data_IF_369745361178
#
_entry.id   IF_369745361178
#
_cell.length_a   1.000
_cell.length_b   1.000
_cell.length_c   1.000
_cell.angle_alpha   90.00
_cell.angle_beta   90.00
_cell.angle_gamma   90.00
#
_symmetry.space_group_name_H-M   'P 1'
#
loop_
_entity.id
_entity.type
_entity.pdbx_description
1 polymer ?
#
# COMPACT_ATOMS: atom_id res chain seq x y z
N UNK A 1 -15.20 -3.53 -28.84
CA UNK A 1 -16.13 -3.12 -27.69
C UNK A 1 -15.62 -1.95 -27.04
N UNK A 2 -16.64 -1.23 -26.83
CA UNK A 2 -18.21 -0.97 -26.65
C UNK A 2 -18.88 -0.28 -27.53
N UNK A 3 -19.80 0.16 -27.67
CA UNK A 3 -20.37 1.05 -28.67
C UNK A 3 -21.74 1.71 -27.54
N UNK A 4 -21.55 3.02 -27.75
CA UNK A 4 -23.30 3.71 -27.66
C UNK A 4 -23.36 5.03 -28.92
N UNK A 5 -24.22 5.05 -29.24
CA UNK A 5 -24.53 5.52 -30.66
C UNK A 5 -25.55 6.61 -30.29
N UNK A 6 -25.01 8.29 -30.22
CA UNK A 6 -26.23 9.09 -30.29
C UNK A 6 -25.26 10.82 -30.48
N UNK A 7 -25.95 11.21 -31.31
CA UNK A 7 -25.05 13.11 -31.49
C UNK A 7 -24.46 13.22 -30.25
N UNK A 8 -23.49 13.51 -29.84
CA UNK A 8 -23.04 14.27 -28.59
C UNK A 8 -21.82 14.31 -28.93
N UNK A 9 -20.62 15.60 -28.78
CA UNK A 9 -19.33 15.27 -28.85
C UNK A 9 -18.61 15.06 -27.30
N UNK A 10 -19.37 14.01 -26.58
CA UNK A 10 -19.54 13.88 -25.55
C UNK A 10 -18.63 13.00 -25.51
N UNK A 11 -17.33 13.25 -25.11
CA UNK A 11 -15.95 12.76 -23.95
C UNK A 11 -16.10 10.70 -23.86
N UNK A 12 -15.67 9.94 -24.30
CA UNK A 12 -15.25 8.82 -24.57
C UNK A 12 -13.92 8.87 -24.51
N UNK A 13 -13.26 10.20 -25.23
CA UNK A 13 -11.28 9.76 -25.54
C UNK A 13 -10.89 11.36 -24.70
N UNK A 14 -11.63 11.79 -23.67
CA UNK A 14 -11.54 13.16 -23.05
C UNK A 14 -10.40 12.67 -21.83
N UNK A 15 -10.51 11.74 -21.18
CA UNK A 15 -9.35 10.57 -20.60
C UNK A 15 -8.94 9.48 -20.82
N UNK A 16 -8.47 10.02 -22.46
CA UNK A 16 -7.29 9.48 -23.03
C UNK A 16 -6.38 10.30 -23.09
N UNK A 17 -5.27 10.31 -23.00
CA UNK A 17 -4.05 10.68 -23.67
C UNK A 17 -4.18 11.24 -24.89
N UNK A 18 -3.99 12.01 -25.43
CA UNK A 18 -4.13 12.35 -27.04
C UNK A 18 -2.89 11.75 -27.44
N UNK A 19 -2.82 10.95 -28.35
CA UNK A 19 -1.81 10.57 -29.16
C UNK A 19 -1.71 10.44 -30.73
N UNK A 20 -1.87 11.72 -30.99
CA UNK A 20 -1.68 11.90 -32.63
C UNK A 20 -0.14 11.66 -33.21
N UNK A 21 -0.71 10.80 -34.18
CA UNK A 21 0.30 9.21 -34.92
C UNK A 21 0.07 10.49 -36.56
N UNK A 22 -0.18 10.78 -36.70
CA UNK A 22 0.08 11.48 -38.36
C UNK A 22 0.05 13.25 -38.24
N UNK A 23 0.06 14.04 -37.46
CA UNK A 23 0.53 15.03 -36.54
C UNK A 23 -0.77 16.49 -36.92
N UNK A 24 -2.48 15.70 -37.26
CA UNK A 24 -3.21 16.77 -37.68
C UNK A 24 -3.99 17.42 -36.40
N UNK A 25 -3.10 16.92 -35.25
CA UNK A 25 -4.05 17.52 -34.02
C UNK A 25 -5.60 17.17 -33.69
N UNK A 26 -5.94 16.38 -34.36
CA UNK A 26 -7.36 16.10 -34.58
C UNK A 26 -7.58 15.09 -33.72
N UNK A 27 -9.07 14.49 -32.72
CA UNK A 27 -9.23 13.52 -31.99
C UNK A 27 -9.99 12.96 -33.72
N UNK A 28 -8.99 11.88 -34.20
CA UNK A 28 -9.84 10.89 -35.31
C UNK A 28 -10.81 10.16 -34.78
N UNK A 29 -11.88 9.89 -35.35
CA UNK A 29 -13.03 8.94 -34.44
C UNK A 29 -13.63 7.43 -35.37
N UNK A 30 -13.60 6.56 -34.77
CA UNK A 30 -13.43 5.14 -35.57
C UNK A 30 -14.20 5.08 -36.85
N UNK A 31 -13.29 4.62 -37.62
CA UNK A 31 -14.16 4.28 -39.08
C UNK A 31 -15.17 3.53 -39.18
N UNK A 32 -15.26 2.35 -38.01
CA UNK A 32 -15.99 1.38 -37.91
C UNK A 32 -15.16 -0.02 -38.96
N UNK A 33 -13.56 0.12 -38.76
CA UNK A 33 -13.09 -1.04 -39.71
C UNK A 33 -12.23 -1.76 -39.26
N UNK A 34 -11.89 -3.04 -39.24
CA UNK A 34 -10.71 -3.56 -38.78
C UNK A 34 -9.16 -3.25 -38.60
N UNK A 35 -8.60 -3.24 -38.07
CA UNK A 35 -7.39 -2.87 -38.06
C UNK A 35 -5.94 -3.65 -37.77
N UNK A 36 -6.03 -4.81 -37.38
CA UNK A 36 -5.47 -5.88 -37.28
C UNK A 36 -4.84 -6.90 -38.63
N UNK A 37 -4.23 -7.30 -37.91
CA UNK A 37 -2.85 -8.51 -38.96
C UNK A 37 -3.86 -9.25 -40.11
N UNK A 38 -5.20 -9.59 -40.28
CA UNK A 38 -5.99 -10.29 -40.73
C UNK A 38 -6.16 -9.57 -42.17
N UNK A 39 -5.81 -7.89 -41.94
CA UNK A 39 -6.04 -7.34 -43.10
C UNK A 39 -4.80 -7.24 -43.94
N UNK A 40 -3.70 -8.11 -43.52
CA UNK A 40 -2.70 -8.16 -44.67
C UNK A 40 -3.05 -8.91 -45.75
N UNK A 41 -3.55 -9.98 -46.09
CA UNK A 41 -4.36 -10.46 -47.14
C UNK A 41 -5.25 -11.28 -47.38
N UNK A 42 -6.23 -11.36 -48.28
CA UNK A 42 -6.49 -10.09 -48.92
C UNK A 42 -7.03 -8.93 -48.12
N UNK A 43 -6.85 -7.70 -48.29
CA UNK A 43 -7.25 -6.91 -48.03
C UNK A 43 -8.70 -6.94 -48.63
N UNK A 44 -10.35 -6.87 -47.50
CA UNK A 44 -11.60 -6.77 -48.06
C UNK A 44 -12.15 -5.25 -47.44
N UNK A 45 -13.72 -5.62 -47.91
CA UNK A 45 -14.77 -4.19 -47.39
C UNK A 45 -14.27 -3.92 -46.12
N UNK A 46 -13.81 -4.74 -44.63
CA UNK A 46 -14.04 -4.63 -43.19
C UNK A 46 -12.46 -4.39 -42.94
N UNK A 47 -11.55 -3.82 -43.77
CA UNK A 47 -10.48 -3.24 -43.55
C UNK A 47 -10.28 -2.10 -43.74
N UNK A 48 -9.78 -1.43 -42.26
CA UNK A 48 -8.91 -0.10 -42.92
C UNK A 48 -7.93 0.65 -43.58
N UNK A 49 -7.84 1.46 -43.94
CA UNK A 49 -6.41 1.67 -44.11
C UNK A 49 -5.05 2.53 -42.94
N UNK A 50 -5.99 2.24 -41.97
CA UNK A 50 -4.79 2.40 -40.61
C UNK A 50 -4.83 0.91 -40.24
N UNK A 51 -3.24 0.70 -40.52
CA UNK A 51 -3.28 -0.74 -40.36
C UNK A 51 -2.99 -0.96 -38.51
N UNK A 52 -2.79 -0.30 -37.74
CA UNK A 52 -2.46 0.07 -36.48
C UNK A 52 -3.15 0.90 -35.43
N UNK A 53 -3.55 0.01 -34.50
CA UNK A 53 -4.22 1.33 -33.75
C UNK A 53 -3.02 0.96 -32.14
N UNK A 54 -3.12 2.53 -31.33
CA UNK A 54 -2.12 1.87 -30.48
C UNK A 54 -3.29 1.49 -28.59
N UNK A 55 -3.07 0.30 -28.31
CA UNK A 55 -3.59 -0.50 -27.46
C UNK A 55 -2.51 -0.46 -25.76
N UNK A 56 -2.17 0.45 -24.97
CA UNK A 56 -2.02 0.39 -23.93
C UNK A 56 -2.46 -0.29 -22.41
N UNK A 57 -1.57 -1.10 -22.25
CA UNK A 57 -2.19 -1.36 -20.25
C UNK A 57 -1.05 -0.98 -19.72
N UNK A 58 -1.30 -1.20 -18.56
CA UNK A 58 -0.07 -0.91 -17.72
C UNK A 58 -0.16 -1.63 -16.36
N UNK A 59 0.69 -2.07 -15.49
CA UNK A 59 0.64 -2.95 -14.54
C UNK A 59 1.29 -2.80 -13.70
N UNK A 60 0.78 -2.20 -12.35
CA UNK A 60 2.59 -2.42 -11.23
C UNK A 60 2.54 -3.57 -10.24
N UNK A 61 3.73 -3.70 -10.80
CA UNK A 61 4.34 -4.97 -10.07
C UNK A 61 5.22 -4.39 -8.78
N UNK A 62 5.17 -4.80 -7.45
CA UNK A 62 5.82 -4.36 -6.60
C UNK A 62 6.27 -5.97 -5.95
N UNK A 63 8.00 -5.21 -6.10
CA UNK A 63 8.45 -6.56 -5.88
C UNK A 63 9.15 -6.27 -3.99
N UNK A 64 8.56 -6.83 -3.50
CA UNK A 64 8.98 -7.33 -1.95
C UNK A 64 9.98 -8.24 -1.38
N UNK A 65 10.81 -7.75 -0.67
CA UNK A 65 11.84 -8.30 0.31
C UNK A 65 11.42 -8.98 1.25
N UNK A 66 12.26 -10.09 1.85
CA UNK A 66 11.52 -10.65 3.25
C UNK A 66 12.55 -10.58 4.40
N UNK A 67 12.91 -9.03 4.10
CA UNK A 67 13.94 -8.69 5.36
C UNK A 67 12.95 -7.66 5.53
N UNK A 68 12.23 -7.41 6.61
CA UNK A 68 11.46 -6.69 7.38
C UNK A 68 12.54 -5.42 7.89
N UNK A 69 12.59 -3.84 7.50
CA UNK A 69 12.76 -3.17 8.41
C UNK A 69 11.79 -2.15 8.94
N UNK A 70 12.12 -1.93 10.65
CA UNK A 70 10.98 -1.40 11.45
C UNK A 70 11.46 0.24 11.80
N UNK A 71 10.71 0.93 11.74
CA UNK A 71 10.99 2.21 12.33
C UNK A 71 10.00 2.97 13.45
N UNK A 72 10.37 3.36 14.31
CA UNK A 72 9.33 4.06 15.55
C UNK A 72 9.19 5.80 14.92
N UNK A 73 7.83 5.17 14.78
CA UNK A 73 7.38 6.90 14.16
C UNK A 73 6.63 8.18 15.19
N UNK A 74 6.26 7.23 16.74
CA UNK A 74 5.72 8.39 17.07
C UNK A 74 4.97 7.32 18.69
N UNK A 75 5.14 7.88 19.75
CA UNK A 75 4.78 7.70 20.84
C UNK A 75 3.94 8.40 21.65
N UNK A 76 2.78 8.23 22.10
CA UNK A 76 1.30 8.96 22.50
C UNK A 76 1.57 8.53 24.31
N UNK A 77 1.94 8.93 24.99
CA UNK A 77 1.84 9.43 26.53
C UNK A 77 0.44 9.14 27.12
N UNK A 78 -0.25 8.55 27.88
CA UNK A 78 -1.10 8.93 28.63
C UNK A 78 -0.98 10.98 29.21
N UNK A 79 -0.40 11.20 29.53
CA UNK A 79 -0.01 12.71 30.31
C UNK A 79 0.43 13.74 29.14
N UNK A 80 0.97 13.00 27.98
CA UNK A 80 1.92 14.54 26.74
C UNK A 80 1.54 13.56 25.44
N UNK A 81 0.41 13.59 24.77
CA UNK A 81 0.14 12.69 23.82
C UNK A 81 0.85 12.97 22.58
N UNK A 82 1.76 13.44 22.70
CA UNK A 82 2.78 13.96 21.40
C UNK A 82 4.56 14.06 21.95
N UNK A 83 5.24 12.85 22.00
CA UNK A 83 6.57 12.81 21.32
C UNK A 83 7.29 12.47 20.40
N UNK A 84 7.22 12.84 19.58
CA UNK A 84 7.70 11.73 17.59
C UNK A 84 9.71 11.59 18.05
N UNK A 85 10.10 12.09 18.77
CA UNK A 85 11.32 11.65 19.51
C UNK A 85 11.60 11.00 20.52
N UNK A 86 10.61 10.42 21.40
CA UNK A 86 10.41 9.41 22.60
C UNK A 86 10.49 8.15 22.00
N UNK A 87 11.38 7.08 22.81
CA UNK A 87 11.49 5.61 22.46
C UNK A 87 10.77 5.28 23.54
N UNK A 88 10.21 6.13 24.73
CA UNK A 88 9.29 5.62 25.99
C UNK A 88 8.12 6.01 25.95
N UNK A 89 7.32 5.27 26.08
CA UNK A 89 5.88 5.64 26.64
C UNK A 89 5.44 5.38 27.94
N UNK A 90 5.16 6.31 28.04
CA UNK A 90 4.85 6.44 29.73
C UNK A 90 3.17 6.70 30.11
N UNK A 91 2.31 5.58 30.55
CA UNK A 91 1.56 5.21 31.17
C UNK A 91 1.39 5.54 32.35
N UNK A 92 0.37 6.27 32.93
CA UNK A 92 -0.52 6.50 34.18
C UNK A 92 -1.03 5.73 34.71
N UNK A 93 -1.08 4.98 35.28
CA UNK A 93 -2.09 3.55 35.67
C UNK A 93 -2.63 2.49 35.06
N UNK A 94 -3.85 2.58 34.95
CA UNK A 94 -4.71 2.06 34.03
C UNK A 94 -5.23 2.71 33.05
N UNK A 95 -4.64 4.21 32.81
CA UNK A 95 -4.73 4.64 31.09
C UNK A 95 -4.33 4.22 30.42
N UNK A 96 -4.48 4.68 28.93
CA UNK A 96 -3.65 4.32 27.65
C UNK A 96 -2.47 4.98 27.07
N UNK A 97 -1.73 4.22 26.32
CA UNK A 97 -0.55 4.91 25.66
C UNK A 97 -0.92 4.59 24.50
N UNK A 98 -0.59 4.96 23.29
CA UNK A 98 -0.13 4.43 21.56
C UNK A 98 1.40 4.34 21.51
N UNK A 99 1.14 3.63 20.03
CA UNK A 99 2.81 3.59 19.83
C UNK A 99 2.43 3.56 18.04
N UNK A 100 2.93 3.85 17.52
CA UNK A 100 3.32 3.96 15.79
C UNK A 100 4.39 3.51 15.56
N UNK A 101 4.30 2.83 14.14
CA UNK A 101 5.40 1.74 13.56
C UNK A 101 5.20 2.14 12.23
N UNK A 102 6.15 2.26 11.60
CA UNK A 102 6.59 1.89 10.02
C UNK A 102 7.33 0.88 9.77
N UNK A 103 6.90 -0.02 9.03
CA UNK A 103 7.09 -1.51 8.49
C UNK A 103 7.44 -1.36 7.29
N UNK A 104 8.47 -1.87 6.62
CA UNK A 104 8.80 -1.62 5.02
C UNK A 104 9.56 -2.89 5.34
N UNK A 105 10.35 -3.51 3.69
CA UNK A 105 11.10 -4.16 3.02
C UNK A 105 12.39 -3.35 3.55
N UNK A 106 14.06 -3.86 3.02
CA UNK A 106 15.43 -2.94 3.09
C UNK A 106 15.48 -1.92 2.05
N UNK A 107 14.41 -1.96 1.09
CA UNK A 107 14.46 -1.19 -0.02
C UNK A 107 12.85 0.09 0.25
N UNK A 108 12.30 -0.07 1.06
CA UNK A 108 11.40 0.76 1.31
C UNK A 108 10.18 0.32 0.62
N UNK A 109 9.70 -0.83 0.18
CA UNK A 109 8.71 -1.26 -0.51
C UNK A 109 7.81 -2.07 0.92
N UNK A 110 6.51 -2.18 0.32
CA UNK A 110 5.33 -2.95 1.58
C UNK A 110 6.42 -4.59 1.37
N UNK A 111 5.91 -5.23 2.47
CA UNK A 111 5.85 -6.79 3.10
C UNK A 111 5.30 -7.20 1.88
N UNK A 112 6.00 -8.63 1.41
CA UNK A 112 5.27 -9.42 0.72
C UNK A 112 3.86 -9.85 1.37
N UNK A 113 2.44 -9.90 0.72
CA UNK A 113 1.58 -10.08 0.62
C UNK A 113 1.33 -11.87 1.99
N UNK A 114 0.52 -11.71 2.98
CA UNK A 114 0.18 -12.46 4.01
C UNK A 114 1.88 -12.52 4.81
N UNK A 115 2.51 -11.49 4.65
CA UNK A 115 3.26 -11.48 6.00
C UNK A 115 2.22 -11.00 7.25
N UNK A 116 2.81 -11.73 8.02
CA UNK A 116 2.13 -11.84 9.73
C UNK A 116 3.15 -10.72 10.43
N UNK A 117 1.84 -9.65 10.86
CA UNK A 117 2.69 -8.63 12.13
C UNK A 117 2.41 -9.08 13.19
N UNK A 118 3.03 -9.47 14.48
CA UNK A 118 2.54 -9.47 15.52
C UNK A 118 2.92 -8.66 17.00
N UNK A 119 2.39 -8.19 17.58
CA UNK A 119 2.47 -7.02 18.74
C UNK A 119 2.49 -7.90 19.79
N UNK A 120 3.31 -7.98 21.25
CA UNK A 120 3.39 -8.09 22.28
C UNK A 120 4.06 -6.90 23.12
N UNK A 121 3.31 -7.18 24.45
CA UNK A 121 3.74 -6.21 25.44
C UNK A 121 4.06 -6.68 26.39
N UNK A 122 5.74 -6.93 26.97
CA UNK A 122 5.92 -7.32 28.38
C UNK A 122 5.23 -6.33 30.08
N UNK A 123 4.44 -5.59 30.04
CA UNK A 123 3.89 -4.75 30.51
C UNK A 123 2.60 -4.17 30.04
N UNK A 124 1.54 -4.45 31.16
CA UNK A 124 0.22 -4.08 30.34
C UNK A 124 -0.68 -4.85 29.41
N UNK A 125 -1.29 -4.38 28.63
CA UNK A 125 -2.10 -5.78 27.74
C UNK A 125 -2.48 -4.52 26.18
N UNK A 126 -2.40 -5.26 25.42
CA UNK A 126 -2.51 -3.97 23.73
C UNK A 126 -4.24 -4.15 23.62
N UNK A 127 -5.13 -3.20 23.53
CA UNK A 127 -6.15 -3.01 23.37
C UNK A 127 -6.67 -2.42 21.80
N UNK A 128 -6.98 -3.72 21.41
CA UNK A 128 -7.30 -4.24 20.03
C UNK A 128 -6.74 -5.73 19.25
N UNK A 129 -6.62 -5.17 18.66
CA UNK A 129 -6.16 -6.19 17.60
C UNK A 129 -4.43 -6.65 17.46
N UNK A 130 -3.98 -7.40 18.12
CA UNK A 130 -2.51 -7.50 18.43
C UNK A 130 -1.58 -8.42 17.27
N UNK A 131 -2.68 -8.52 16.34
CA UNK A 131 -1.92 -9.54 14.85
C UNK A 131 -2.66 -8.50 13.58
N UNK A 132 -1.90 -8.59 12.11
CA UNK A 132 -2.19 -8.32 11.48
C UNK A 132 -1.45 -8.96 10.43
N UNK A 133 -2.25 -9.03 9.62
CA UNK A 133 -1.94 -10.03 8.14
C UNK A 133 -1.52 -8.56 6.97
N UNK A 134 -0.51 -9.07 6.38
CA UNK A 134 -0.43 -7.78 5.01
C UNK A 134 -0.73 -7.81 3.61
N UNK A 135 -1.94 -6.87 3.60
CA UNK A 135 -2.95 -7.33 2.38
C UNK A 135 -2.05 -7.51 1.15
N UNK A 136 -3.05 -7.67 0.22
CA UNK A 136 -2.40 -7.77 -1.47
C UNK A 136 -2.24 -6.25 -1.36
N UNK A 137 -1.47 -5.29 -1.65
CA UNK A 137 -1.46 -4.78 -2.51
C UNK A 137 -0.29 -4.53 -3.35
N UNK A 138 -0.68 -2.69 -4.17
CA UNK A 138 0.61 -2.35 -4.73
C UNK A 138 1.07 -0.87 -4.34
N UNK A 139 0.57 -0.37 -3.27
CA UNK A 139 1.30 0.68 -2.50
C UNK A 139 2.63 0.56 -2.42
N UNK A 140 2.81 2.07 -2.84
CA UNK A 140 4.79 2.11 -3.10
C UNK A 140 4.44 2.92 -1.40
N UNK A 141 5.64 1.91 -0.68
CA UNK A 141 5.84 2.77 0.46
C UNK A 141 5.80 1.56 2.14
N UNK A 142 6.64 1.67 3.01
CA UNK A 142 6.27 1.37 4.22
C UNK A 142 4.67 1.48 4.70
N UNK A 143 4.42 0.42 5.50
CA UNK A 143 2.96 0.50 6.45
C UNK A 143 3.08 0.83 7.38
N UNK A 144 2.16 1.76 7.97
CA UNK A 144 2.55 2.50 9.38
C UNK A 144 1.01 1.07 10.23
N UNK A 145 1.69 1.00 11.44
CA UNK A 145 0.93 0.43 12.02
C UNK A 145 0.65 1.15 13.67
N UNK A 146 -0.15 1.03 13.82
CA UNK A 146 -0.69 1.42 15.34
C UNK A 146 -1.58 1.04 15.85
N UNK A 147 -0.61 0.96 17.51
CA UNK A 147 -1.33 -0.20 18.67
C UNK A 147 -1.25 0.62 19.98
N UNK A 148 -2.20 0.46 20.72
CA UNK A 148 -3.05 0.87 21.95
C UNK A 148 -2.44 -0.05 23.00
N UNK A 149 -1.68 0.53 23.92
CA UNK A 149 -1.70 -0.76 25.00
C UNK A 149 -2.12 0.19 26.18
N UNK A 150 -2.56 -0.63 27.17
CA UNK A 150 -3.41 -0.24 28.61
C UNK A 150 -2.37 -1.00 29.42
N UNK A 151 -2.25 0.02 30.45
CA UNK A 151 -1.00 0.42 31.64
C UNK A 151 -1.66 -0.39 32.82
N UNK A 152 -1.12 -0.97 33.70
CA UNK A 152 -1.28 -1.72 35.09
C UNK A 152 -1.56 -1.41 36.19
N UNK A 153 -2.40 -1.62 37.46
CA UNK A 153 -2.37 -0.61 38.66
C UNK A 153 -0.92 -0.48 39.61
N UNK A 154 -0.44 -1.60 38.84
CA UNK A 154 1.34 -1.57 40.12
C UNK A 154 2.00 -0.73 38.94
N UNK A 155 3.10 0.14 39.50
CA UNK A 155 4.20 0.90 38.27
C UNK A 155 5.09 0.04 37.77
N UNK A 156 5.08 -0.24 37.01
CA UNK A 156 6.19 -1.02 36.23
C UNK A 156 6.84 -1.06 35.02
N UNK A 157 8.03 -1.21 34.29
CA UNK A 157 8.72 -1.06 33.29
C UNK A 157 8.90 -2.37 31.75
N UNK A 158 8.85 -1.72 30.80
CA UNK A 158 8.44 -3.32 30.51
C UNK A 158 9.14 -2.68 28.60
N UNK A 159 8.81 -3.59 27.53
CA UNK A 159 9.10 -3.40 26.27
C UNK A 159 7.72 -3.86 25.54
N UNK A 160 7.95 -3.18 24.60
CA UNK A 160 6.41 -3.44 23.22
C UNK A 160 8.11 -3.96 21.87
N UNK A 161 7.26 -5.50 21.96
CA UNK A 161 7.91 -6.29 21.21
C UNK A 161 6.96 -6.45 19.74
N UNK A 162 7.60 -6.66 18.54
CA UNK A 162 6.78 -6.41 17.23
C UNK A 162 7.45 -7.57 16.43
N UNK A 163 6.90 -8.85 16.04
CA UNK A 163 7.25 -9.58 15.24
C UNK A 163 6.98 -9.64 14.11
N UNK A 164 7.49 -10.01 13.11
CA UNK A 164 7.35 -10.02 11.19
C UNK A 164 7.52 -11.26 11.18
N UNK A 165 7.16 -12.24 10.86
CA UNK A 165 7.06 -13.35 9.76
C UNK A 165 6.40 -13.44 8.38
N UNK A 166 7.35 -13.33 7.24
CA UNK A 166 7.20 -13.46 6.05
C UNK A 166 6.47 -15.20 5.39
N UNK A 167 6.12 -15.27 4.42
CA UNK A 167 5.62 -16.27 4.20
C UNK A 167 6.62 -17.22 3.50
N UNK A 168 7.94 -16.72 3.29
CA UNK A 168 8.81 -17.42 3.23
C UNK A 168 9.39 -18.27 4.56
N UNK A 169 9.15 -17.74 5.57
CA UNK A 169 9.60 -18.25 7.18
C UNK A 169 9.95 -17.51 7.61
N UNK A 170 11.04 -16.21 7.23
CA UNK A 170 11.95 -15.55 7.55
C UNK A 170 11.31 -14.71 8.70
N UNK A 171 11.31 -15.08 10.05
CA UNK A 171 11.08 -14.15 10.71
C UNK A 171 11.76 -13.03 12.13
N UNK A 172 11.45 -12.09 11.80
CA UNK A 172 12.41 -10.75 12.78
C UNK A 172 11.55 -10.10 14.07
N UNK A 173 11.99 -10.14 15.09
CA UNK A 173 11.67 -9.71 16.12
C UNK A 173 12.63 -8.21 16.40
N UNK A 174 11.55 -7.23 17.07
CA UNK A 174 12.17 -5.89 17.15
C UNK A 174 11.43 -4.94 18.50
N UNK A 175 12.10 -4.30 18.91
CA UNK A 175 11.89 -3.76 20.31
C UNK A 175 11.96 -2.02 20.11
N UNK A 176 11.06 -1.88 19.20
CA UNK A 176 11.29 0.20 19.10
C UNK A 176 10.65 0.45 20.02
N UNK A 177 10.12 0.52 21.32
CA UNK A 177 9.64 1.24 22.17
C UNK A 177 9.67 0.60 23.28
N UNK A 178 10.39 1.15 24.59
CA UNK A 178 9.84 1.12 26.00
C UNK A 178 9.06 1.49 26.74
N UNK A 179 7.92 0.51 27.26
CA UNK A 179 6.78 0.86 28.17
C UNK A 179 6.95 0.96 29.79
N UNK A 180 6.79 2.40 30.01
CA UNK A 180 6.90 2.56 31.57
C UNK A 180 5.52 2.86 32.00
N UNK A 181 4.64 1.97 33.13
CA UNK A 181 3.72 2.21 34.10
C UNK A 181 4.53 3.26 34.76
N UNK A 182 3.85 4.08 35.54
CA UNK A 182 3.68 4.45 36.63
C UNK A 182 2.25 4.60 37.20
#
# INVERSE_FOLDING_TARGET
AEGYGNNSPDASGDLEEFVDFNNDGVFNQNDGLYNGFLCSQPPHSGCSSQQSINVRASLVLVMSGSEPSLVLTKTIDSANPNDPNDSVVNIQGESTGAVEVIIADLHNQPMPAGTKVSFETSVGSIVGPSSFTWPNDNHNGGRAFAVTIKGTTQPKSGTLLVTVETPSGVTRTFSPATINVQ
#
